data_IF_877058422023
#
_entry.id   IF_877058422023
#
_cell.length_a   1.000
_cell.length_b   1.000
_cell.length_c   1.000
_cell.angle_alpha   90.00
_cell.angle_beta   90.00
_cell.angle_gamma   90.00
#
_symmetry.space_group_name_H-M   'P 1'
#
loop_
_entity.id
_entity.type
_entity.pdbx_description
1 polymer ?
#
# COMPACT_ATOMS: atom_id res chain seq x y z
N UNK A 1 17.17 2.59 19.13
CA UNK A 1 16.26 3.72 19.64
C UNK A 1 17.11 5.00 19.25
N UNK A 2 17.04 5.77 18.93
CA UNK A 2 17.45 7.13 18.57
C UNK A 2 18.70 7.70 19.69
N UNK A 3 19.75 8.26 19.86
CA UNK A 3 20.01 9.23 20.53
C UNK A 3 19.00 10.30 20.86
N UNK A 4 18.97 10.82 21.83
CA UNK A 4 18.06 12.01 23.04
C UNK A 4 18.75 13.07 21.96
N UNK A 5 17.66 13.81 21.78
CA UNK A 5 17.74 14.90 20.67
C UNK A 5 18.41 15.04 19.23
N UNK A 6 18.75 13.11 18.75
CA UNK A 6 18.56 13.02 17.44
C UNK A 6 17.23 12.83 16.81
N UNK A 7 15.86 12.61 17.50
CA UNK A 7 15.07 11.53 17.02
C UNK A 7 14.35 12.06 15.20
N UNK A 8 14.24 14.12 15.20
CA UNK A 8 14.20 14.17 14.08
C UNK A 8 15.01 13.73 13.16
N UNK A 9 16.29 13.98 13.14
CA UNK A 9 17.31 12.76 12.05
C UNK A 9 16.78 11.65 11.75
N UNK A 10 16.32 10.84 12.99
CA UNK A 10 16.34 9.55 12.58
C UNK A 10 15.26 8.86 12.12
N UNK A 11 13.87 10.12 12.52
CA UNK A 11 13.08 9.81 11.55
C UNK A 11 12.80 10.09 10.35
N UNK A 12 13.75 11.16 9.92
CA UNK A 12 13.69 11.56 8.69
C UNK A 12 14.50 10.21 7.40
N UNK A 13 15.67 10.21 8.17
CA UNK A 13 16.27 8.75 8.15
C UNK A 13 15.12 7.47 7.68
N UNK A 14 14.48 7.46 8.82
CA UNK A 14 13.05 5.80 8.46
C UNK A 14 12.64 6.24 6.87
N UNK A 15 12.07 7.65 7.00
CA UNK A 15 11.11 7.77 5.76
C UNK A 15 12.07 7.59 4.44
N UNK A 16 13.36 8.02 4.87
CA UNK A 16 14.37 7.83 3.51
C UNK A 16 14.37 6.33 2.90
N UNK A 17 14.26 5.60 4.35
CA UNK A 17 14.37 4.25 3.87
C UNK A 17 13.01 3.88 3.54
N UNK A 18 12.45 4.18 4.03
CA UNK A 18 10.94 3.61 3.29
C UNK A 18 10.55 3.84 2.00
N UNK A 19 10.93 5.36 1.40
CA UNK A 19 10.78 5.83 0.13
C UNK A 19 11.71 4.83 -0.87
N UNK A 20 13.07 4.75 -0.43
CA UNK A 20 13.69 3.95 -1.25
C UNK A 20 13.67 2.36 -1.28
N UNK A 21 12.53 1.83 0.01
CA UNK A 21 11.87 0.73 -0.32
C UNK A 21 10.65 0.87 -1.36
N UNK A 22 10.38 1.86 -1.46
CA UNK A 22 8.94 2.32 -2.17
C UNK A 22 9.76 2.07 -3.97
N UNK A 23 11.19 2.60 -3.63
CA UNK A 23 11.50 2.60 -5.43
C UNK A 23 11.28 0.97 -5.96
N UNK A 24 12.25 0.50 -5.15
CA UNK A 24 12.70 -0.64 -5.09
C UNK A 24 10.96 -1.72 -5.52
N UNK A 25 10.41 -1.93 -4.75
CA UNK A 25 8.53 -2.32 -5.12
C UNK A 25 8.40 -1.86 -6.23
N UNK A 26 8.13 -0.68 -7.07
CA UNK A 26 8.28 -0.11 -7.92
C UNK A 26 8.79 -0.80 -9.26
N UNK A 27 10.53 -1.05 -9.17
CA UNK A 27 11.18 -1.55 -9.89
C UNK A 27 10.66 -2.98 -10.27
N UNK A 28 10.43 -3.84 -8.92
CA UNK A 28 9.85 -5.50 -9.08
C UNK A 28 8.57 -5.33 -9.56
N UNK A 29 7.72 -4.36 -9.51
CA UNK A 29 6.32 -4.46 -10.29
C UNK A 29 5.88 -4.30 -11.78
N UNK A 30 7.38 -3.32 -12.14
CA UNK A 30 7.78 -2.90 -13.83
C UNK A 30 8.23 -4.43 -14.20
N UNK A 31 8.91 -4.94 -13.41
CA UNK A 31 9.59 -6.27 -13.29
C UNK A 31 8.04 -7.38 -14.02
N UNK A 32 7.51 -7.51 -13.01
CA UNK A 32 6.57 -8.31 -13.41
C UNK A 32 5.29 -7.89 -14.35
N UNK A 33 5.36 -6.86 -14.87
CA UNK A 33 4.40 -5.93 -15.77
C UNK A 33 5.38 -6.30 -17.18
N UNK A 34 6.68 -6.33 -17.37
CA UNK A 34 7.04 -6.67 -18.32
C UNK A 34 7.41 -8.25 -18.57
N UNK A 35 7.45 -8.98 -17.53
CA UNK A 35 6.97 -10.58 -17.62
C UNK A 35 5.56 -10.68 -18.35
N UNK A 36 4.64 -10.31 -17.24
CA UNK A 36 3.43 -10.49 -18.04
C UNK A 36 3.21 -9.89 -19.77
N UNK A 37 3.82 -8.65 -19.96
CA UNK A 37 4.20 -8.14 -21.40
C UNK A 37 4.78 -9.05 -22.32
N UNK A 38 6.09 -10.19 -21.92
CA UNK A 38 6.06 -11.21 -22.59
C UNK A 38 5.24 -12.39 -22.73
N UNK A 39 4.90 -12.59 -21.45
CA UNK A 39 3.49 -13.44 -21.53
C UNK A 39 2.73 -13.46 -22.97
N UNK A 40 2.26 -12.81 -22.68
CA UNK A 40 1.31 -12.64 -23.22
C UNK A 40 1.33 -12.24 -24.78
N UNK A 41 2.67 -12.58 -25.35
CA UNK A 41 2.88 -12.30 -26.65
C UNK A 41 3.18 -13.67 -27.14
N UNK A 42 3.92 -14.21 -26.24
CA UNK A 42 4.91 -15.42 -26.62
C UNK A 42 3.75 -16.79 -27.26
N UNK A 43 4.22 -17.57 -27.39
CA UNK A 43 3.23 -18.70 -28.08
C UNK A 43 4.50 -20.05 -27.79
N UNK A 44 4.09 -20.86 -27.33
CA UNK A 44 4.67 -22.02 -27.23
C UNK A 44 4.99 -22.67 -28.50
N UNK A 45 6.73 -23.13 -29.34
CA UNK A 45 6.52 -23.24 -30.52
C UNK A 45 6.34 -24.40 -30.95
N UNK A 46 5.76 -25.37 -29.64
CA UNK A 46 5.57 -26.74 -29.59
C UNK A 46 3.71 -27.12 -29.80
N UNK A 47 3.54 -26.70 -28.88
CA UNK A 47 1.48 -26.47 -28.62
C UNK A 47 0.80 -25.69 -29.02
N UNK A 48 1.84 -24.71 -29.89
CA UNK A 48 1.14 -22.81 -29.88
C UNK A 48 0.29 -22.29 -28.85
N UNK A 49 0.06 -22.67 -27.92
CA UNK A 49 -0.43 -22.56 -26.49
C UNK A 49 0.36 -21.02 -26.19
N UNK A 50 -0.35 -20.33 -25.07
CA UNK A 50 -0.20 -18.63 -25.33
C UNK A 50 0.75 -18.78 -24.09
N UNK A 51 1.87 -18.74 -23.49
CA UNK A 51 2.42 -18.82 -21.98
C UNK A 51 1.86 -18.12 -20.76
N UNK A 52 1.04 -16.91 -20.85
CA UNK A 52 0.01 -16.49 -20.17
C UNK A 52 -1.18 -17.17 -20.07
N UNK A 53 -1.90 -17.74 -20.87
CA UNK A 53 -2.71 -19.17 -20.73
C UNK A 53 -2.58 -20.33 -19.76
N UNK A 54 -0.94 -20.71 -20.30
CA UNK A 54 -0.54 -21.52 -19.22
C UNK A 54 0.07 -21.21 -17.91
N UNK A 55 0.22 -20.51 -17.45
CA UNK A 55 0.57 -19.58 -16.29
C UNK A 55 -0.48 -18.80 -15.65
N UNK A 56 -1.74 -18.71 -16.53
CA UNK A 56 -2.90 -18.77 -15.47
C UNK A 56 -3.65 -20.09 -15.18
N UNK A 57 -3.26 -20.81 -15.62
CA UNK A 57 -3.96 -22.63 -15.82
C UNK A 57 -4.98 -22.53 -16.91
N UNK A 58 -4.82 -23.25 -17.43
CA UNK A 58 -5.66 -23.49 -18.86
C UNK A 58 -7.12 -23.37 -17.88
N UNK A 59 -8.19 -22.95 -18.66
CA UNK A 59 -9.31 -22.62 -18.39
C UNK A 59 -10.14 -24.46 -17.88
N UNK A 60 -9.54 -25.52 -18.24
CA UNK A 60 -10.28 -26.84 -18.25
C UNK A 60 -9.10 -27.37 -16.65
N UNK A 61 -8.61 -27.32 -16.00
CA UNK A 61 -8.28 -27.68 -15.12
C UNK A 61 -9.01 -26.95 -13.65
N UNK A 62 -9.52 -28.22 -13.41
CA UNK A 62 -10.67 -28.16 -11.66
C UNK A 62 -10.22 -27.06 -10.66
N UNK A 63 -8.66 -27.22 -10.50
CA UNK A 63 -7.78 -26.03 -9.77
C UNK A 63 -7.67 -25.02 -10.21
N UNK A 64 -8.48 -24.03 -10.04
CA UNK A 64 -8.38 -22.33 -9.82
C UNK A 64 -7.84 -21.87 -10.80
N UNK A 65 -8.10 -20.64 -11.20
CA UNK A 65 -7.40 -19.25 -12.19
C UNK A 65 -6.29 -19.25 -11.57
N UNK A 66 -5.34 -19.32 -11.91
CA UNK A 66 -3.82 -18.89 -11.26
C UNK A 66 -4.34 -17.29 -10.96
N UNK A 67 -3.42 -16.65 -10.47
CA UNK A 67 -3.85 -14.73 -10.53
C UNK A 67 -2.40 -14.43 -11.28
N UNK A 68 -2.68 -13.43 -12.31
CA UNK A 68 -1.46 -12.81 -12.90
C UNK A 68 -0.61 -12.52 -12.79
N UNK A 69 1.04 -12.51 -13.05
CA UNK A 69 2.13 -12.29 -12.27
C UNK A 69 2.16 -10.59 -11.68
N UNK A 70 1.46 -9.70 -12.03
CA UNK A 70 1.28 -8.34 -11.62
C UNK A 70 0.23 -8.45 -10.34
N UNK A 71 -0.58 -9.35 -10.38
CA UNK A 71 -1.65 -9.48 -9.30
C UNK A 71 -1.05 -10.51 -7.90
N UNK A 72 -0.03 -11.20 -8.64
CA UNK A 72 0.68 -11.90 -7.51
C UNK A 72 1.55 -10.85 -6.96
N UNK A 73 2.09 -9.86 -7.69
CA UNK A 73 3.38 -8.89 -7.36
C UNK A 73 2.89 -8.38 -5.98
N UNK A 74 1.22 -7.77 -6.82
CA UNK A 74 0.45 -6.42 -5.56
C UNK A 74 0.44 -7.81 -4.13
N UNK A 75 -0.33 -8.68 -4.38
CA UNK A 75 -0.67 -9.86 -2.93
C UNK A 75 0.58 -9.70 -2.15
N UNK A 76 1.11 -10.75 -2.92
CA UNK A 76 2.83 -11.18 -2.01
C UNK A 76 3.47 -9.33 -1.44
N UNK A 77 3.61 -8.51 -2.39
CA UNK A 77 4.23 -7.09 -2.18
C UNK A 77 3.12 -6.27 -0.46
N UNK A 78 2.26 -6.43 -0.58
CA UNK A 78 1.64 -5.76 0.56
C UNK A 78 1.15 -7.11 1.33
N UNK A 79 1.28 -7.94 1.56
CA UNK A 79 1.33 -9.04 2.51
C UNK A 79 2.54 -8.84 3.19
N UNK A 80 3.75 -8.84 2.54
CA UNK A 80 5.16 -8.43 3.11
C UNK A 80 5.10 -7.37 3.89
N UNK A 81 4.73 -6.47 2.99
CA UNK A 81 4.81 -4.98 3.82
C UNK A 81 3.67 -5.16 5.20
N UNK A 82 2.82 -5.13 4.57
CA UNK A 82 1.66 -5.70 6.19
C UNK A 82 2.53 -6.32 7.18
N UNK A 83 3.04 -7.55 7.28
CA UNK A 83 3.72 -8.12 8.01
C UNK A 83 5.03 -7.62 8.81
N UNK A 84 5.60 -6.80 7.74
CA UNK A 84 6.54 -5.84 8.16
C UNK A 84 6.64 -4.41 9.34
N UNK A 85 4.88 -4.08 8.90
CA UNK A 85 4.44 -2.65 9.38
C UNK A 85 3.79 -3.06 10.58
N UNK A 86 3.19 -4.39 10.93
CA UNK A 86 2.59 -4.84 12.11
C UNK A 86 3.73 -5.25 12.80
N UNK A 87 4.67 -5.78 12.41
CA UNK A 87 5.45 -6.48 13.32
C UNK A 87 6.55 -5.19 14.12
N UNK A 88 6.95 -3.87 13.17
CA UNK A 88 7.17 -2.69 13.74
C UNK A 88 6.33 -1.75 14.54
N UNK A 89 5.23 -1.98 14.13
CA UNK A 89 3.89 -1.58 15.19
C UNK A 89 3.95 -1.89 16.40
N UNK A 90 3.82 -3.29 16.66
CA UNK A 90 3.48 -4.29 17.74
C UNK A 90 5.24 -3.98 18.33
N UNK A 91 5.96 -3.59 18.28
CA UNK A 91 7.27 -3.32 19.14
C UNK A 91 7.11 -1.98 19.42
N UNK A 92 7.28 -1.67 20.67
CA UNK A 92 7.08 -0.36 21.71
C UNK A 92 8.44 -0.04 21.02
N UNK A 93 7.84 1.67 21.01
CA UNK A 93 9.20 2.44 20.61
C UNK A 93 9.45 3.29 19.70
N UNK A 94 11.03 3.83 19.35
CA UNK A 94 10.49 4.95 17.91
C UNK A 94 10.25 4.41 16.61
N UNK A 95 10.24 3.72 15.83
CA UNK A 95 9.88 3.37 15.03
C UNK A 95 7.92 2.92 14.71
N UNK A 96 7.58 2.73 15.58
CA UNK A 96 6.31 2.79 16.06
C UNK A 96 5.76 4.20 16.61
N UNK A 97 5.95 4.97 17.35
CA UNK A 97 4.90 6.15 17.84
C UNK A 97 5.80 7.05 15.96
N UNK A 98 6.75 6.89 15.62
CA UNK A 98 7.12 7.89 13.91
C UNK A 98 6.26 7.17 12.76
N UNK A 99 5.91 6.14 12.81
CA UNK A 99 5.10 5.06 11.73
C UNK A 99 3.38 5.95 12.39
N UNK A 100 3.15 6.36 13.35
CA UNK A 100 1.53 6.34 13.85
C UNK A 100 2.01 8.13 13.57
N UNK A 101 3.03 8.81 14.07
CA UNK A 101 2.63 10.11 13.45
C UNK A 101 2.51 10.64 12.18
N UNK A 102 3.59 9.69 11.68
CA UNK A 102 3.59 9.88 10.08
C UNK A 102 2.70 9.15 9.10
N UNK A 103 1.33 8.22 9.53
CA UNK A 103 0.67 7.28 8.99
C UNK A 103 0.15 8.13 7.63
N UNK A 104 0.10 8.81 7.95
CA UNK A 104 -0.63 9.80 6.61
C UNK A 104 0.49 9.79 5.34
N UNK A 105 1.36 10.13 5.78
CA UNK A 105 2.96 9.77 4.67
C UNK A 105 3.24 8.70 4.11
N UNK A 106 2.56 7.61 5.23
CA UNK A 106 2.84 5.81 4.81
C UNK A 106 1.74 5.73 4.09
N UNK A 107 0.61 6.28 4.11
CA UNK A 107 -0.79 5.99 3.02
C UNK A 107 -0.21 6.78 1.70
N UNK A 108 0.32 8.16 1.75
CA UNK A 108 0.76 8.83 0.79
C UNK A 108 1.79 7.66 -0.22
N UNK A 109 3.02 7.15 0.63
CA UNK A 109 3.92 6.54 -0.18
C UNK A 109 3.23 5.23 -0.81
N UNK A 110 1.98 4.67 -0.36
CA UNK A 110 1.46 3.70 -0.94
C UNK A 110 0.76 4.00 -1.87
N UNK A 111 0.25 5.25 -2.52
CA UNK A 111 -0.84 5.63 -3.52
C UNK A 111 0.04 6.06 -4.53
N UNK A 112 0.88 6.89 -4.19
CA UNK A 112 2.09 7.25 -5.13
C UNK A 112 2.90 5.87 -5.74
N UNK A 113 3.18 5.24 -5.53
CA UNK A 113 3.57 3.83 -5.71
C UNK A 113 2.80 2.94 -6.80
N UNK A 114 1.18 3.15 -6.00
CA UNK A 114 0.69 2.71 -6.93
C UNK A 114 0.42 3.20 -8.32
N UNK A 115 -0.48 4.49 -8.19
CA UNK A 115 0.05 5.62 -9.36
C UNK A 115 0.96 5.51 -10.34
N UNK A 116 2.57 5.30 -9.78
CA UNK A 116 3.30 4.98 -10.53
C UNK A 116 3.43 4.22 -11.44
N UNK A 117 3.20 3.02 -11.09
CA UNK A 117 2.53 1.57 -11.70
C UNK A 117 1.85 1.49 -12.97
N UNK A 118 0.92 2.44 -12.15
CA UNK A 118 -0.48 2.76 -13.20
C UNK A 118 0.02 3.38 -14.20
N UNK A 119 0.58 4.86 -14.36
CA UNK A 119 1.03 5.57 -15.27
C UNK A 119 1.86 4.74 -16.34
N UNK A 120 3.27 4.38 -15.44
CA UNK A 120 4.50 3.61 -16.38
C UNK A 120 3.73 2.51 -17.00
N UNK A 121 2.95 1.74 -16.75
CA UNK A 121 2.29 0.42 -17.25
C UNK A 121 1.36 0.90 -18.36
N UNK A 122 0.56 1.91 -18.06
CA UNK A 122 -0.59 2.71 -19.30
C UNK A 122 0.81 3.15 -20.27
N UNK A 123 1.79 4.13 -20.36
CA UNK A 123 2.17 5.04 -20.59
C UNK A 123 3.52 4.34 -21.71
N UNK A 124 3.44 2.83 -21.35
CA UNK A 124 4.76 1.90 -22.39
C UNK A 124 3.84 1.15 -23.37
N UNK A 125 2.62 2.40 -23.97
CA UNK A 125 1.97 2.29 -25.03
C UNK A 125 2.26 1.95 -26.45
N UNK A 126 3.69 1.79 -26.77
CA UNK A 126 4.30 1.97 -28.08
C UNK A 126 3.81 1.06 -28.74
N UNK A 127 3.95 0.75 -30.20
CA UNK A 127 2.87 -0.21 -31.07
C UNK A 127 2.89 -2.02 -30.65
N UNK A 128 3.63 -2.34 -29.48
CA UNK A 128 3.82 -3.33 -29.25
C UNK A 128 2.80 -3.53 -27.91
N UNK A 129 2.39 -2.96 -26.86
CA UNK A 129 1.32 -3.02 -26.28
C UNK A 129 0.11 -2.99 -26.08
N UNK A 130 -0.42 -3.19 -27.32
CA UNK A 130 -1.88 -3.28 -27.67
C UNK A 130 -2.37 -4.51 -27.03
N UNK A 131 -3.46 -4.54 -25.65
CA UNK A 131 -4.34 -5.63 -25.47
C UNK A 131 -3.51 -6.54 -24.29
N UNK A 132 -2.35 -5.83 -23.57
CA UNK A 132 -1.70 -6.14 -22.48
C UNK A 132 -2.28 -5.34 -21.23
N UNK A 133 -2.89 -6.37 -20.24
CA UNK A 133 -3.13 -5.28 -19.35
C UNK A 133 -2.20 -4.50 -18.46
N UNK A 134 -2.66 -3.56 -18.22
CA UNK A 134 -1.83 -2.82 -17.16
C UNK A 134 -0.92 -3.17 -15.65
N UNK A 135 -0.32 -2.67 -15.08
CA UNK A 135 1.17 -3.16 -14.11
C UNK A 135 -0.55 -3.66 -12.76
N UNK A 136 -1.57 -2.50 -12.46
CA UNK A 136 -2.69 -2.45 -11.75
C UNK A 136 -3.66 -2.46 -12.33
N UNK A 137 -4.58 -2.75 -11.46
CA UNK A 137 -6.34 -2.65 -12.03
C UNK A 137 -6.73 -0.93 -11.36
N UNK A 138 -7.54 -1.03 -12.51
CA UNK A 138 -8.25 0.83 -13.16
C UNK A 138 -9.18 0.84 -11.70
N UNK A 139 -9.58 -0.54 -11.40
CA UNK A 139 -11.08 -0.73 -10.25
C UNK A 139 -10.56 0.00 -8.82
N UNK A 140 -9.15 0.08 -8.89
CA UNK A 140 -8.48 0.53 -7.38
C UNK A 140 -8.80 -0.16 -6.19
N UNK A 141 -9.06 -1.73 -7.04
CA UNK A 141 -8.89 -2.86 -6.18
C UNK A 141 -7.17 -3.13 -5.40
N UNK A 142 -6.52 -2.74 -6.10
CA UNK A 142 -5.15 -3.14 -6.05
C UNK A 142 -4.50 -1.95 -4.94
N UNK A 143 -5.21 -0.81 -5.21
CA UNK A 143 -4.74 0.32 -4.19
C UNK A 143 -5.90 0.03 -3.10
N UNK A 144 -6.49 -0.47 -2.86
CA UNK A 144 -7.11 -0.91 -1.98
C UNK A 144 -6.15 -2.24 -1.00
N UNK A 145 -5.71 -2.69 -1.90
CA UNK A 145 -4.82 -3.99 -1.50
C UNK A 145 -3.52 -3.47 -1.02
N UNK A 146 -2.74 -2.52 -1.52
CA UNK A 146 -1.73 -1.81 -0.67
C UNK A 146 -2.05 -0.99 0.40
N UNK A 147 -3.03 -0.05 0.71
CA UNK A 147 -3.27 0.46 1.48
C UNK A 147 -3.96 -0.19 3.05
N UNK A 148 -4.47 -1.44 3.01
CA UNK A 148 -4.98 -2.48 3.46
C UNK A 148 -3.46 -2.90 4.58
N UNK A 149 -2.41 -3.18 3.50
CA UNK A 149 -0.99 -3.62 4.33
C UNK A 149 -0.67 -2.21 5.78
N UNK A 150 -1.36 -0.98 5.72
CA UNK A 150 -1.01 0.21 6.89
C UNK A 150 -2.01 -0.16 7.82
N UNK A 151 -3.17 -1.17 8.10
CA UNK A 151 -4.13 -1.55 9.13
C UNK A 151 -3.90 -1.47 10.27
N UNK A 152 -2.87 -2.07 10.71
CA UNK A 152 -2.30 -2.05 12.19
C UNK A 152 -1.83 -0.46 12.37
N UNK A 153 -1.53 0.06 11.53
CA UNK A 153 -0.83 1.68 12.55
C UNK A 153 -2.33 2.64 12.02
N UNK A 154 -3.26 2.22 11.45
CA UNK A 154 -4.53 2.93 11.10
C UNK A 154 -4.83 2.84 11.82
N UNK A 155 -5.46 1.62 12.37
CA UNK A 155 -6.80 1.64 13.57
C UNK A 155 -5.75 2.19 14.54
N UNK A 156 -5.12 2.38 14.69
CA UNK A 156 -4.68 3.36 15.81
C UNK A 156 -4.16 4.41 15.93
N UNK A 157 -4.11 5.33 15.00
CA UNK A 157 -4.21 6.28 14.49
C UNK A 157 -5.19 6.78 14.17
N UNK A 158 -6.51 6.48 13.59
CA UNK A 158 -7.81 6.62 13.91
C UNK A 158 -8.32 6.65 15.06
N UNK A 159 -7.90 5.85 16.00
CA UNK A 159 -8.67 5.97 17.66
C UNK A 159 -7.72 6.75 18.22
N UNK A 160 -6.38 7.41 17.87
CA UNK A 160 -6.24 8.56 18.55
C UNK A 160 -6.72 10.00 17.90
N UNK A 161 -7.31 9.84 16.55
CA UNK A 161 -7.85 10.91 15.89
C UNK A 161 -9.16 11.03 16.58
N UNK A 162 -9.69 10.13 16.91
CA UNK A 162 -11.31 10.34 17.27
C UNK A 162 -11.08 10.66 18.94
N UNK A 163 -10.04 10.08 19.63
CA UNK A 163 -9.93 10.61 20.85
C UNK A 163 -10.10 12.23 20.87
N UNK A 164 -9.11 12.81 20.03
CA UNK A 164 -8.54 14.21 19.94
C UNK A 164 -9.91 14.97 19.84
N UNK A 165 -10.40 14.54 18.73
CA UNK A 165 -11.81 15.16 18.24
C UNK A 165 -12.74 14.78 19.49
N UNK A 166 -12.75 13.81 20.69
CA UNK A 166 -14.12 13.49 21.28
C UNK A 166 -13.66 14.12 22.80
N UNK A 167 -12.19 14.34 22.92
CA UNK A 167 -11.96 15.26 24.26
C UNK A 167 -12.65 16.52 24.28
N UNK A 168 -12.64 17.98 23.14
CA UNK A 168 -13.17 19.04 23.36
C UNK A 168 -14.64 18.89 23.49
N UNK A 169 -15.52 18.07 22.83
CA UNK A 169 -16.65 17.53 22.66
C UNK A 169 -17.23 17.27 23.91
N UNK A 170 -16.70 17.07 24.49
CA UNK A 170 -16.58 16.05 26.05
C UNK A 170 -16.40 17.38 27.02
N UNK A 171 -16.14 18.03 26.57
CA UNK A 171 -15.25 18.91 27.31
C UNK A 171 -16.33 19.93 27.62
N UNK A 172 -16.43 20.73 26.17
CA UNK A 172 -17.87 21.86 26.19
C UNK A 172 -19.21 21.28 26.83
N UNK A 173 -19.55 19.70 26.79
CA UNK A 173 -20.45 19.21 27.02
C UNK A 173 -20.71 18.84 28.54
N UNK A 174 -19.68 19.26 29.37
CA UNK A 174 -19.30 18.65 30.67
C UNK A 174 -19.97 19.92 31.65
N UNK A 175 -21.14 19.19 32.63
CA UNK A 175 -21.93 19.84 33.90
C UNK A 175 -21.36 21.23 33.92
N UNK A 176 -20.07 21.45 34.08
CA UNK A 176 -19.50 22.74 34.56
C UNK A 176 -19.53 23.50 33.81
N UNK A 177 -19.14 23.00 32.39
CA UNK A 177 -19.15 23.87 31.03
C UNK A 177 -20.34 24.53 30.98
N UNK A 178 -21.53 23.65 30.53
CA UNK A 178 -23.33 24.40 30.94
C UNK A 178 -23.40 24.89 32.12
N UNK A 179 -23.29 24.60 33.19
CA UNK A 179 -23.58 25.54 34.45
C UNK A 179 -22.84 27.03 34.06
N UNK A 180 -21.77 27.40 33.64
CA UNK A 180 -20.69 28.33 32.96
C UNK A 180 -21.56 29.14 31.82
N UNK A 181 -22.83 28.81 30.81
CA UNK A 181 -23.05 29.25 30.05
C UNK A 181 -24.64 29.57 30.35
N UNK A 182 -25.12 28.69 31.59
CA UNK A 182 -26.65 29.32 32.12
C UNK A 182 -26.28 30.72 33.09
N UNK A 183 -25.17 30.50 33.53
CA UNK A 183 -24.87 32.09 34.51
C UNK A 183 -24.33 33.45 33.39
N UNK A 184 -24.59 32.86 32.37
CA UNK A 184 -24.18 34.28 31.30
C UNK A 184 -25.79 34.62 30.75
N UNK A 185 -26.92 34.26 31.06
CA UNK A 185 -28.32 34.64 30.42
C UNK A 185 -28.95 34.86 31.65
#
# INVERSE_FOLDING_TARGET
>A
MPPSGQEHRWAEALWQRLGAASEHAHAAGMSAWHLQRVLAKKRDPISHALFLDEALGSAGTVTGRRAAPCERFIVAFSKGAGEVLQRSYAAAGFARDTLLVGFPRLVTLLEELHERLARDSDGAGGAGSKGVPPAVRKDGSDLGVLVKSADAIANAYLARSLLRLSEPVNALLSPSALQSLQGLV
#
